data_IF_373840058956
#
_entry.id   IF_373840058956
#
_cell.length_a   1.000
_cell.length_b   1.000
_cell.length_c   1.000
_cell.angle_alpha   90.00
_cell.angle_beta   90.00
_cell.angle_gamma   90.00
#
_symmetry.space_group_name_H-M   'P 1'
#
loop_
_entity.id
_entity.type
_entity.pdbx_description
1 polymer ?
#
# COMPACT_ATOMS: atom_id res chain seq x y z
N UNK A 1 8.09 31.04 -10.95
CA UNK A 1 6.05 30.91 -11.15
C UNK A 1 6.64 29.19 -11.06
N UNK A 2 6.94 28.59 -10.47
CA UNK A 2 6.78 27.01 -10.10
C UNK A 2 5.77 26.45 -11.10
N UNK A 3 6.12 25.96 -11.91
CA UNK A 3 5.20 24.97 -12.32
C UNK A 3 5.37 23.28 -11.08
N UNK A 4 4.32 23.41 -10.18
CA UNK A 4 3.83 22.54 -9.20
C UNK A 4 3.78 20.97 -10.09
N UNK A 5 4.62 20.52 -9.86
CA UNK A 5 4.32 19.38 -10.73
C UNK A 5 3.27 18.35 -10.03
N UNK A 6 1.88 18.72 -11.06
CA UNK A 6 0.88 18.15 -10.02
C UNK A 6 0.35 16.48 -10.32
N UNK A 7 1.88 15.58 -10.04
CA UNK A 7 1.73 14.44 -9.99
C UNK A 7 0.89 13.44 -8.80
N UNK A 8 0.54 14.35 -7.90
CA UNK A 8 0.04 14.28 -6.71
C UNK A 8 -1.42 13.32 -6.31
N UNK A 9 -1.80 12.98 -7.81
CA UNK A 9 -3.45 12.89 -7.69
C UNK A 9 -3.87 11.65 -8.46
N UNK A 10 -2.72 11.30 -8.96
CA UNK A 10 -3.02 9.54 -9.72
C UNK A 10 -2.95 8.46 -8.60
N UNK A 11 -4.49 8.02 -8.74
CA UNK A 11 -4.93 6.78 -7.61
C UNK A 11 -3.88 5.42 -6.70
N UNK A 12 -3.22 5.53 -6.09
CA UNK A 12 -2.24 4.12 -5.82
C UNK A 12 -3.40 3.12 -6.38
N UNK A 13 -2.98 2.00 -7.69
CA UNK A 13 -3.69 0.75 -7.78
C UNK A 13 -3.44 -0.25 -7.26
N UNK A 14 -1.91 -0.43 -6.88
CA UNK A 14 -1.45 -1.67 -6.61
C UNK A 14 -2.13 -2.12 -4.84
N UNK A 15 -1.71 -3.20 -4.96
CA UNK A 15 -2.07 -3.90 -3.24
C UNK A 15 -1.47 -3.10 -2.40
N UNK A 16 -1.81 -2.81 -0.95
CA UNK A 16 -0.65 -2.65 0.26
C UNK A 16 0.16 -4.05 0.17
N UNK A 17 1.30 -3.90 0.51
CA UNK A 17 2.11 -4.86 0.63
C UNK A 17 2.31 -5.09 2.02
N UNK A 18 1.64 -6.32 2.32
CA UNK A 18 2.13 -7.16 3.69
C UNK A 18 3.36 -7.65 4.19
N UNK A 19 3.94 -7.21 5.20
CA UNK A 19 5.06 -7.53 5.52
C UNK A 19 4.65 -9.43 6.19
N UNK A 20 4.94 -10.49 5.37
CA UNK A 20 4.96 -11.81 5.76
C UNK A 20 5.54 -12.09 7.41
N UNK A 21 6.33 -11.19 7.42
CA UNK A 21 7.55 -11.16 9.25
C UNK A 21 6.43 -11.12 10.16
N UNK A 22 5.68 -10.39 10.04
CA UNK A 22 4.46 -9.80 10.79
C UNK A 22 3.42 -10.79 11.05
N UNK A 23 3.45 -11.84 10.07
CA UNK A 23 1.69 -12.60 10.22
C UNK A 23 2.07 -14.09 11.26
N UNK A 24 1.63 -13.92 12.17
CA UNK A 24 1.31 -15.09 13.19
C UNK A 24 1.89 -16.90 12.63
N UNK A 25 0.81 -16.72 11.27
CA UNK A 25 0.82 -17.90 10.67
C UNK A 25 2.02 -18.19 9.83
N UNK A 26 2.82 -17.21 9.41
CA UNK A 26 3.82 -17.79 8.74
C UNK A 26 4.82 -17.69 10.03
N UNK A 27 5.18 -16.87 10.55
CA UNK A 27 6.31 -17.13 11.70
C UNK A 27 5.91 -18.33 12.65
N UNK A 28 4.71 -18.93 12.66
CA UNK A 28 4.40 -20.40 13.08
C UNK A 28 4.75 -21.27 12.16
N UNK A 29 4.63 -21.19 10.59
CA UNK A 29 5.00 -21.97 9.92
C UNK A 29 6.92 -21.92 9.66
N UNK A 30 7.13 -21.07 9.87
CA UNK A 30 8.86 -20.99 9.84
C UNK A 30 8.96 -21.98 11.14
N UNK A 31 8.52 -21.79 12.20
CA UNK A 31 8.89 -22.79 13.50
C UNK A 31 8.74 -24.08 12.82
N UNK A 32 7.49 -24.63 12.25
CA UNK A 32 7.45 -25.82 11.99
C UNK A 32 8.40 -26.21 10.39
N UNK A 33 8.62 -25.10 9.71
CA UNK A 33 9.66 -25.94 8.45
C UNK A 33 11.15 -26.09 9.49
N UNK A 34 11.80 -25.35 10.57
CA UNK A 34 12.96 -26.10 11.42
C UNK A 34 12.24 -26.98 12.04
N UNK A 35 11.48 -27.04 12.81
CA UNK A 35 11.33 -28.53 13.88
C UNK A 35 11.30 -29.55 12.87
N UNK A 36 10.59 -29.60 11.34
CA UNK A 36 10.97 -30.91 10.69
C UNK A 36 11.79 -31.22 10.08
N UNK A 37 13.14 -30.25 9.85
CA UNK A 37 14.09 -30.58 9.73
C UNK A 37 15.12 -31.00 10.55
N UNK A 38 14.68 -30.51 11.98
CA UNK A 38 15.57 -30.84 12.94
C UNK A 38 15.25 -32.71 13.48
N UNK A 39 13.42 -32.51 13.52
CA UNK A 39 12.88 -33.88 13.85
C UNK A 39 13.71 -34.85 12.81
N UNK A 40 13.36 -34.61 11.30
CA UNK A 40 13.70 -35.49 10.17
C UNK A 40 15.51 -36.03 10.87
N UNK A 41 16.27 -34.67 11.11
CA UNK A 41 17.77 -35.22 10.92
C UNK A 41 18.02 -36.53 12.65
N UNK A 42 16.77 -36.42 13.58
CA UNK A 42 17.02 -37.00 14.45
C UNK A 42 16.26 -38.40 14.90
N UNK A 43 14.88 -38.04 14.22
CA UNK A 43 14.25 -39.38 14.19
C UNK A 43 13.40 -40.18 12.92
N UNK A 44 14.11 -40.11 11.64
CA UNK A 44 13.96 -40.14 10.66
C UNK A 44 15.47 -40.85 9.92
N UNK A 45 15.33 -42.29 9.79
CA UNK A 45 16.81 -42.52 9.20
C UNK A 45 17.37 -42.36 7.77
N UNK A 46 18.14 -41.55 7.23
CA UNK A 46 18.84 -40.39 6.53
C UNK A 46 18.28 -41.84 5.14
N UNK A 47 19.31 -42.87 4.87
CA UNK A 47 19.21 -43.50 3.97
C UNK A 47 18.44 -45.15 3.20
N UNK A 48 17.05 -45.03 4.52
CA UNK A 48 15.68 -45.63 4.40
C UNK A 48 14.66 -44.99 3.82
N UNK A 49 14.44 -43.75 3.95
CA UNK A 49 13.22 -43.41 4.24
C UNK A 49 12.95 -41.86 3.20
N UNK A 50 11.99 -42.09 1.91
CA UNK A 50 11.78 -40.71 1.23
C UNK A 50 10.89 -39.73 1.97
N UNK A 51 10.14 -40.81 3.15
CA UNK A 51 9.17 -39.69 4.20
C UNK A 51 10.25 -38.22 4.70
N UNK A 52 11.33 -38.44 4.75
CA UNK A 52 12.57 -37.60 5.49
C UNK A 52 12.42 -36.25 4.49
N UNK A 53 12.08 -36.29 2.85
CA UNK A 53 12.34 -35.19 2.03
C UNK A 53 11.39 -34.66 1.63
N UNK A 54 10.06 -35.41 1.96
CA UNK A 54 8.62 -35.39 2.01
C UNK A 54 8.11 -34.57 2.94
N UNK A 55 8.55 -35.12 4.18
CA UNK A 55 8.27 -34.10 5.17
C UNK A 55 9.17 -32.71 5.55
N UNK A 56 10.12 -32.77 5.08
CA UNK A 56 10.90 -31.07 4.68
C UNK A 56 10.57 -30.85 3.80
N UNK A 57 10.29 -30.82 2.41
CA UNK A 57 9.44 -30.40 1.08
C UNK A 57 7.90 -30.03 1.09
N UNK A 58 7.31 -30.32 2.68
CA UNK A 58 5.61 -29.97 2.87
C UNK A 58 5.37 -28.58 3.63
N UNK A 59 6.91 -28.70 4.47
CA UNK A 59 7.08 -27.50 5.39
C UNK A 59 7.80 -26.69 4.25
N UNK A 60 8.54 -26.90 3.81
CA UNK A 60 9.40 -25.92 2.84
C UNK A 60 8.13 -25.10 1.63
N UNK A 61 7.82 -25.91 1.64
CA UNK A 61 6.28 -25.88 0.07
C UNK A 61 5.14 -24.36 1.17
N UNK A 62 5.13 -24.53 2.35
CA UNK A 62 4.18 -24.10 2.88
C UNK A 62 4.64 -22.96 3.28
N UNK A 63 5.96 -22.56 3.75
CA UNK A 63 6.13 -21.24 4.15
C UNK A 63 6.21 -20.35 2.96
N UNK A 64 7.15 -21.17 2.00
CA UNK A 64 7.62 -20.11 0.26
C UNK A 64 6.01 -19.84 -0.37
N UNK A 65 4.92 -20.58 -0.33
CA UNK A 65 3.97 -20.29 -0.75
C UNK A 65 2.81 -18.80 0.00
N UNK A 66 3.67 -18.93 1.04
CA UNK A 66 2.75 -18.07 1.57
C UNK A 66 3.80 -16.78 0.96
N UNK A 67 5.27 -16.53 1.62
CA UNK A 67 5.84 -15.46 1.02
C UNK A 67 5.51 -14.84 -0.22
N UNK A 68 5.74 -16.37 -1.10
CA UNK A 68 5.27 -15.76 -2.75
C UNK A 68 4.11 -15.50 -2.90
N UNK A 69 2.54 -15.81 -2.56
CA UNK A 69 1.50 -15.14 -2.19
C UNK A 69 1.27 -14.01 -1.67
N UNK A 70 1.66 -13.72 -0.67
CA UNK A 70 1.82 -11.86 -0.29
C UNK A 70 2.53 -11.31 -0.87
N UNK A 71 3.48 -11.65 -1.92
CA UNK A 71 4.09 -11.00 -2.65
C UNK A 71 3.65 -10.15 -4.19
N UNK A 72 3.33 -11.54 -4.29
CA UNK A 72 2.26 -11.54 -5.74
C UNK A 72 1.04 -11.13 -5.42
N UNK A 73 0.49 -11.03 -4.51
CA UNK A 73 -0.83 -10.61 -4.43
C UNK A 73 -0.94 -9.05 -4.17
N UNK A 74 0.30 -8.11 -4.45
CA UNK A 74 0.13 -6.81 -4.33
C UNK A 74 -0.40 -6.57 -6.27
N UNK A 75 0.36 -7.73 -6.84
CA UNK A 75 0.34 -6.95 -8.26
C UNK A 75 -1.38 -8.26 -9.38
N UNK A 76 -1.71 -9.38 -8.27
CA UNK A 76 -2.94 -10.31 -8.28
C UNK A 76 -3.06 -11.35 -7.21
N UNK A 77 -4.09 -10.46 -7.40
CA UNK A 77 -5.63 -10.91 -5.85
C UNK A 77 -5.65 -12.58 -6.27
N UNK A 78 -5.79 -13.04 -7.82
CA UNK A 78 -6.27 -14.37 -8.04
C UNK A 78 -5.17 -15.14 -7.48
N UNK A 79 -3.35 -14.82 -7.57
CA UNK A 79 -2.20 -15.49 -7.97
C UNK A 79 -2.18 -15.33 -6.27
N UNK A 80 -2.51 -14.91 -5.52
CA UNK A 80 -2.46 -14.63 -4.12
C UNK A 80 -3.07 -15.87 -3.58
N UNK A 81 -4.24 -16.05 -3.79
CA UNK A 81 -5.20 -16.63 -3.80
C UNK A 81 -5.03 -18.51 -4.04
N UNK A 82 -5.15 -18.28 -4.81
CA UNK A 82 -3.83 -19.90 -5.64
C UNK A 82 -2.28 -20.40 -4.97
N UNK A 83 -1.92 -19.77 -4.53
CA UNK A 83 -0.27 -19.88 -3.69
C UNK A 83 -1.10 -19.79 -2.08
N UNK A 84 -1.68 -19.40 -1.33
CA UNK A 84 -2.16 -19.63 -0.42
C UNK A 84 -2.88 -20.90 -0.23
N UNK A 85 -3.97 -20.94 -1.18
CA UNK A 85 -4.39 -22.27 -1.35
C UNK A 85 -2.94 -23.73 -1.32
N UNK A 86 -2.39 -23.44 -1.82
CA UNK A 86 -0.97 -24.42 -2.50
C UNK A 86 -0.75 -24.63 -1.02
N UNK A 87 -0.06 -23.07 -0.43
CA UNK A 87 0.24 -23.86 1.03
C UNK A 87 -0.27 -24.21 2.49
N UNK A 88 -1.59 -23.88 1.98
CA UNK A 88 -2.52 -25.18 2.83
C UNK A 88 -2.79 -26.52 2.70
N UNK A 89 -2.38 -26.75 1.37
CA UNK A 89 -2.40 -28.41 0.73
C UNK A 89 -1.06 -28.62 1.44
N UNK A 90 0.19 -27.84 1.23
CA UNK A 90 0.73 -28.39 1.69
C UNK A 90 1.37 -28.77 3.11
N UNK A 91 0.63 -27.72 3.95
CA UNK A 91 0.04 -27.58 5.61
C UNK A 91 -0.21 -29.09 6.15
N UNK A 92 -1.28 -29.35 4.87
CA UNK A 92 -2.19 -30.43 5.25
C UNK A 92 -1.13 -32.16 4.92
N UNK A 93 -0.52 -31.98 4.08
CA UNK A 93 0.50 -32.79 3.81
C UNK A 93 1.41 -32.94 4.69
N UNK A 94 2.18 -31.94 5.44
CA UNK A 94 2.53 -32.28 6.54
C UNK A 94 1.82 -32.41 7.68
N UNK A 95 0.84 -32.12 8.13
CA UNK A 95 0.16 -32.65 8.98
C UNK A 95 -0.06 -34.35 9.03
N UNK A 96 -0.77 -34.63 7.77
CA UNK A 96 -0.64 -36.17 7.60
C UNK A 96 0.34 -36.89 7.82
N UNK A 97 1.71 -36.41 7.51
CA UNK A 97 3.04 -36.67 7.63
C UNK A 97 3.42 -37.33 9.17
N UNK A 98 2.85 -35.95 10.26
CA UNK A 98 3.16 -36.18 11.53
C UNK A 98 2.15 -37.04 12.38
N UNK A 99 1.00 -37.02 11.41
CA UNK A 99 0.05 -38.12 11.80
C UNK A 99 0.18 -39.49 11.73
N UNK A 100 0.55 -40.05 10.61
CA UNK A 100 1.39 -41.03 10.02
C UNK A 100 2.65 -41.82 10.88
N UNK A 101 3.24 -40.87 11.73
CA UNK A 101 4.64 -40.77 11.76
C UNK A 101 3.92 -41.78 13.67
N UNK A 102 3.19 -40.67 13.89
CA UNK A 102 2.64 -40.94 15.49
C UNK A 102 1.87 -42.15 15.20
N UNK A 103 1.30 -42.67 14.47
CA UNK A 103 0.55 -44.17 14.05
C UNK A 103 1.29 -45.65 13.66
N UNK A 104 1.91 -45.21 12.86
CA UNK A 104 3.32 -45.69 12.56
C UNK A 104 4.03 -46.32 14.21
N UNK A 105 4.27 -45.38 14.70
CA UNK A 105 5.48 -46.48 16.03
C UNK A 105 4.56 -46.05 17.19
N UNK A 106 3.52 -46.42 16.86
CA UNK A 106 2.77 -46.46 18.39
C UNK A 106 2.64 -45.66 19.17
N UNK A 107 3.07 -44.17 19.02
CA UNK A 107 3.12 -43.34 19.71
C UNK A 107 1.73 -42.59 19.85
N UNK A 108 1.76 -41.85 21.32
CA UNK A 108 0.08 -41.24 21.29
C UNK A 108 -0.24 -39.59 21.09
N UNK A 109 -1.34 -40.04 20.73
CA UNK A 109 -2.03 -37.74 20.15
C UNK A 109 -2.01 -37.60 21.96
N UNK A 110 -1.55 -36.61 21.84
CA UNK A 110 -2.32 -35.36 22.97
C UNK A 110 -3.36 -34.85 22.89
N UNK A 111 -4.49 -35.27 24.08
CA UNK A 111 -5.91 -35.26 23.68
C UNK A 111 -6.41 -34.85 25.07
N UNK A 112 -7.63 -33.57 24.48
CA UNK A 112 -8.07 -32.72 25.67
C UNK A 112 -8.66 -33.68 26.67
N UNK A 113 -8.27 -32.27 27.55
CA UNK A 113 -8.65 -33.21 28.73
C UNK A 113 -6.88 -33.80 29.94
N UNK A 114 -5.95 -33.59 29.14
CA UNK A 114 -4.82 -34.15 29.35
C UNK A 114 -4.13 -33.15 30.26
N UNK A 115 -3.30 -32.75 31.00
CA UNK A 115 -2.31 -32.02 31.27
C UNK A 115 -1.55 -31.28 30.19
N UNK A 116 -0.49 -32.55 30.15
CA UNK A 116 0.22 -32.50 29.01
C UNK A 116 -0.72 -31.79 27.50
N UNK A 117 -1.86 -31.93 27.07
CA UNK A 117 -2.34 -31.71 25.69
C UNK A 117 -2.59 -29.63 25.88
N UNK A 118 -3.05 -29.90 27.53
CA UNK A 118 -3.38 -28.27 27.49
C UNK A 118 -2.09 -27.08 27.78
N UNK A 119 -1.33 -27.73 28.20
CA UNK A 119 0.09 -27.01 28.34
C UNK A 119 0.97 -26.90 27.03
N UNK A 120 0.63 -27.78 25.98
CA UNK A 120 1.12 -27.60 24.92
C UNK A 120 0.03 -26.31 24.00
N UNK A 121 -1.01 -27.25 24.30
CA UNK A 121 -2.31 -25.80 23.43
C UNK A 121 -1.93 -24.35 23.85
N UNK A 122 -2.09 -24.13 25.23
CA UNK A 122 -1.43 -22.28 25.51
C UNK A 122 -0.22 -22.33 25.39
N UNK A 123 0.76 -23.02 25.28
CA UNK A 123 2.22 -22.60 25.00
C UNK A 123 1.95 -21.94 23.59
N UNK A 124 1.75 -23.16 22.60
CA UNK A 124 1.58 -22.54 21.17
C UNK A 124 0.42 -21.78 21.16
N UNK A 125 -0.69 -21.32 21.66
CA UNK A 125 -1.41 -20.19 21.60
C UNK A 125 -0.71 -19.07 21.81
N UNK A 126 0.36 -18.95 22.53
CA UNK A 126 1.11 -17.31 23.05
C UNK A 126 2.51 -17.40 22.54
N UNK A 127 3.31 -18.39 21.89
CA UNK A 127 4.03 -18.23 20.97
C UNK A 127 4.40 -18.41 19.65
N UNK A 128 4.75 -17.52 18.83
CA UNK A 128 5.09 -18.07 17.24
C UNK A 128 5.97 -18.06 16.50
N UNK A 129 7.62 -17.40 17.27
CA UNK A 129 8.66 -17.22 16.78
C UNK A 129 9.29 -18.66 17.23
N UNK A 130 10.45 -18.83 15.96
CA UNK A 130 11.28 -19.44 16.51
C UNK A 130 11.94 -19.84 17.84
N UNK A 131 12.24 -18.72 17.75
CA UNK A 131 13.38 -18.41 19.05
C UNK A 131 12.29 -18.97 20.53
N UNK A 132 11.44 -19.27 20.36
CA UNK A 132 10.40 -19.41 21.76
C UNK A 132 10.28 -21.26 21.75
N UNK A 133 10.76 -21.90 20.16
CA UNK A 133 10.65 -23.20 20.26
C UNK A 133 12.08 -24.00 20.19
N UNK A 134 12.98 -23.40 19.59
CA UNK A 134 14.09 -23.82 19.17
C UNK A 134 15.09 -24.63 20.43
N UNK A 135 15.10 -23.78 21.41
CA UNK A 135 14.96 -24.41 22.89
C UNK A 135 14.95 -25.74 23.31
N UNK A 136 13.90 -26.05 22.34
CA UNK A 136 13.17 -27.54 22.95
C UNK A 136 13.69 -28.45 21.88
N UNK A 137 13.96 -28.49 20.60
CA UNK A 137 14.34 -28.89 18.95
C UNK A 137 15.55 -30.11 19.96
N UNK A 138 16.01 -30.16 21.01
CA UNK A 138 17.15 -31.04 20.99
C UNK A 138 16.81 -31.76 22.18
N UNK A 139 15.73 -31.56 23.26
CA UNK A 139 15.52 -32.25 24.27
C UNK A 139 13.76 -32.69 24.13
N UNK A 140 13.22 -32.42 23.18
CA UNK A 140 11.78 -32.90 23.58
C UNK A 140 11.84 -34.94 22.60
N UNK A 141 11.26 -35.70 22.52
CA UNK A 141 10.70 -36.87 22.16
C UNK A 141 10.22 -36.40 20.43
N UNK A 142 10.02 -37.63 20.17
CA UNK A 142 9.65 -37.84 18.89
C UNK A 142 7.92 -37.68 19.07
N UNK A 143 7.83 -38.08 20.15
CA UNK A 143 6.52 -37.78 20.23
C UNK A 143 5.79 -36.57 20.37
N UNK A 144 6.65 -35.92 21.32
CA UNK A 144 6.60 -33.80 21.79
C UNK A 144 6.62 -33.44 20.30
N UNK A 145 7.80 -33.58 19.52
CA UNK A 145 7.80 -32.94 18.45
C UNK A 145 6.83 -32.92 17.30
N UNK A 146 5.84 -34.40 17.48
CA UNK A 146 5.00 -34.64 16.44
C UNK A 146 3.52 -33.97 17.06
N UNK A 147 3.38 -33.61 17.80
CA UNK A 147 2.11 -33.22 18.83
C UNK A 147 2.08 -31.81 18.26
N UNK A 148 3.34 -31.22 18.97
CA UNK A 148 3.77 -29.72 18.94
C UNK A 148 3.44 -28.92 17.33
N UNK A 149 4.08 -30.38 16.69
CA UNK A 149 3.83 -29.69 15.38
C UNK A 149 2.48 -29.60 14.52
N UNK A 150 1.78 -30.88 15.26
CA UNK A 150 0.35 -31.14 14.77
C UNK A 150 -0.51 -29.89 15.27
N UNK A 151 -0.13 -29.87 16.40
CA UNK A 151 -1.14 -28.50 17.24
C UNK A 151 -0.73 -27.09 16.09
N UNK A 152 0.42 -27.06 16.14
CA UNK A 152 0.90 -25.87 15.22
C UNK A 152 0.18 -25.83 13.96
N UNK A 153 0.76 -26.80 13.29
CA UNK A 153 -0.68 -26.88 11.40
C UNK A 153 -1.94 -26.72 12.18
N UNK A 154 -2.66 -27.04 12.87
CA UNK A 154 -4.37 -26.71 13.05
C UNK A 154 -4.10 -24.85 13.31
N UNK A 155 -3.24 -24.34 14.03
CA UNK A 155 -3.31 -22.97 14.69
C UNK A 155 -3.17 -22.26 13.27
N UNK A 156 -2.09 -22.98 12.33
CA UNK A 156 -1.89 -21.87 11.00
C UNK A 156 -3.19 -22.16 10.21
N UNK A 157 -3.23 -23.46 10.07
CA UNK A 157 -4.83 -23.22 9.09
C UNK A 157 -5.82 -22.75 9.92
N UNK A 158 -6.35 -22.78 10.60
CA UNK A 158 -7.27 -22.08 11.10
C UNK A 158 -6.82 -20.23 10.81
N UNK A 159 -5.92 -20.10 11.12
CA UNK A 159 -5.17 -18.43 10.75
C UNK A 159 -5.31 -17.93 9.30
N UNK A 160 -4.88 -19.05 9.01
CA UNK A 160 -4.51 -18.99 6.82
C UNK A 160 -6.11 -18.84 6.33
N UNK A 161 -7.44 -19.38 6.88
CA UNK A 161 -8.81 -19.99 6.64
C UNK A 161 -9.29 -18.22 6.81
N UNK A 162 -9.07 -18.00 8.32
CA UNK A 162 -9.47 -16.58 8.45
C UNK A 162 -9.03 -15.29 7.55
N UNK A 163 -7.36 -15.23 7.11
CA UNK A 163 -7.05 -14.45 6.31
C UNK A 163 -7.58 -14.56 4.89
N UNK A 164 -7.81 -15.96 4.20
CA UNK A 164 -8.03 -16.06 3.06
C UNK A 164 -9.65 -15.55 3.14
N UNK A 165 -10.25 -15.64 3.89
CA UNK A 165 -11.76 -15.31 3.69
C UNK A 165 -12.00 -13.62 3.73
N UNK A 166 -11.19 -12.77 4.91
CA UNK A 166 -10.99 -11.72 4.18
C UNK A 166 -10.21 -10.94 3.22
N UNK A 167 -9.12 -11.62 2.31
CA UNK A 167 -9.30 -11.69 1.06
C UNK A 167 -10.43 -11.82 -0.01
N UNK A 168 -11.14 -12.80 0.40
CA UNK A 168 -12.18 -13.16 -0.62
C UNK A 168 -13.20 -11.73 -0.40
N UNK A 169 -13.49 -11.04 1.12
CA UNK A 169 -14.50 -10.15 0.80
C UNK A 169 -13.82 -9.02 0.10
N UNK A 170 -12.46 -8.70 0.83
CA UNK A 170 -11.97 -7.70 -0.08
C UNK A 170 -11.94 -7.31 -1.86
N UNK A 171 -12.06 -8.49 -2.16
CA UNK A 171 -12.15 -8.98 -3.75
C UNK A 171 -13.22 -8.58 -4.01
N UNK A 172 -14.80 -8.97 -3.35
CA UNK A 172 -15.65 -9.14 -3.73
C UNK A 172 -16.49 -7.47 -3.11
N UNK A 173 -15.74 -6.98 -2.76
CA UNK A 173 -15.91 -5.56 -2.42
C UNK A 173 -15.44 -4.46 -2.93
N UNK A 174 -14.12 -4.81 -3.02
CA UNK A 174 -12.93 -3.79 -4.14
C UNK A 174 -12.58 -4.20 -5.64
N UNK A 175 -12.98 -5.30 -6.00
CA UNK A 175 -13.10 -5.85 -7.12
C UNK A 175 -11.53 -5.89 -7.34
N UNK A 176 -10.93 -6.59 -8.66
CA UNK A 176 -9.81 -7.06 -9.01
C UNK A 176 -9.16 -5.94 -9.26
N UNK A 177 -7.60 -6.15 -9.25
CA UNK A 177 -6.53 -5.15 -10.11
C UNK A 177 -6.57 -4.62 -11.13
N UNK A 178 -7.33 -5.35 -11.93
CA UNK A 178 -7.44 -4.79 -13.31
C UNK A 178 -9.16 -3.54 -13.19
N UNK A 179 -10.08 -4.15 -12.18
CA UNK A 179 -11.17 -3.39 -12.11
C UNK A 179 -10.84 -2.22 -11.38
N UNK A 180 -9.70 -2.08 -10.08
CA UNK A 180 -9.44 -1.20 -9.99
C UNK A 180 -8.54 0.27 -11.00
N UNK A 181 -7.89 -0.71 -11.94
CA UNK A 181 -6.92 0.09 -12.97
C UNK A 181 -7.97 0.68 -13.64
N UNK A 182 -9.06 0.19 -13.74
CA UNK A 182 -9.90 0.76 -15.07
C UNK A 182 -10.78 1.38 -14.29
N UNK A 183 -10.77 1.52 -12.79
CA UNK A 183 -11.75 2.68 -12.22
C UNK A 183 -11.12 3.78 -12.35
N UNK A 184 -9.41 3.64 -11.77
CA UNK A 184 -8.43 4.99 -11.57
C UNK A 184 -8.62 5.46 -13.09
N UNK A 185 -7.80 4.75 -14.25
CA UNK A 185 -8.08 5.53 -15.49
C UNK A 185 -9.33 6.20 -15.58
N UNK A 186 -10.83 5.50 -15.61
CA UNK A 186 -11.85 6.57 -15.86
C UNK A 186 -11.77 7.44 -15.32
N UNK A 187 -11.52 7.35 -13.79
CA UNK A 187 -11.63 8.44 -13.25
C UNK A 187 -11.25 9.96 -13.07
N UNK A 188 -9.73 9.44 -13.36
CA UNK A 188 -8.70 10.45 -14.13
C UNK A 188 -9.11 11.19 -15.24
N UNK A 189 -9.43 10.62 -16.62
CA UNK A 189 -9.81 10.93 -17.25
C UNK A 189 -11.21 12.03 -16.95
N UNK A 190 -11.91 11.26 -16.69
CA UNK A 190 -13.07 12.14 -16.09
C UNK A 190 -13.14 13.33 -15.62
N UNK A 191 -11.94 13.47 -14.39
CA UNK A 191 -11.52 14.69 -13.85
C UNK A 191 -11.02 15.73 -15.19
N UNK A 192 -10.27 15.29 -15.89
CA UNK A 192 -9.45 15.94 -17.14
C UNK A 192 -10.18 16.47 -18.08
N UNK A 193 -11.31 16.07 -18.25
CA UNK A 193 -12.51 15.77 -19.06
C UNK A 193 -13.07 17.57 -18.72
N UNK A 194 -13.47 17.13 -17.20
CA UNK A 194 -13.97 17.78 -16.65
C UNK A 194 -13.39 19.41 -16.69
N UNK A 195 -12.27 18.95 -16.31
CA UNK A 195 -11.41 20.44 -15.98
C UNK A 195 -11.39 21.37 -17.43
N UNK A 196 -11.27 20.81 -18.35
CA UNK A 196 -10.86 21.00 -20.07
C UNK A 196 -12.08 21.81 -20.11
N UNK A 197 -13.44 21.48 -19.72
CA UNK A 197 -15.21 21.89 -20.05
C UNK A 197 -15.06 23.10 -18.91
N UNK A 198 -14.53 22.84 -18.04
CA UNK A 198 -14.22 24.43 -17.09
C UNK A 198 -13.16 25.39 -17.95
N UNK A 199 -12.42 25.05 -18.16
CA UNK A 199 -11.78 26.10 -19.12
C UNK A 199 -12.14 26.31 -20.43
N UNK A 200 -12.39 25.51 -20.90
CA UNK A 200 -13.53 26.13 -22.28
C UNK A 200 -14.34 26.69 -22.00
N UNK A 201 -15.05 26.84 -20.83
CA UNK A 201 -15.85 28.33 -20.39
C UNK A 201 -15.45 29.64 -19.89
N UNK A 202 -14.42 28.86 -19.01
CA UNK A 202 -13.90 30.46 -18.38
C UNK A 202 -13.45 31.39 -19.25
N UNK A 203 -12.29 30.83 -20.46
CA UNK A 203 -11.62 31.38 -21.06
C UNK A 203 -12.32 32.66 -22.38
N UNK A 204 -13.63 32.67 -22.56
CA UNK A 204 -13.91 33.37 -23.56
C UNK A 204 -14.74 34.51 -22.53
N UNK A 205 -14.91 34.30 -21.34
CA UNK A 205 -15.48 35.50 -20.25
C UNK A 205 -13.51 35.86 -19.89
N UNK A 206 -12.72 35.49 -19.80
CA UNK A 206 -11.07 35.95 -19.33
C UNK A 206 -10.90 36.86 -20.24
N UNK A 207 -11.13 36.67 -21.74
CA UNK A 207 -10.68 36.70 -23.16
C UNK A 207 -12.26 38.44 -22.68
N UNK A 208 -12.69 38.83 -22.86
CA UNK A 208 -13.89 39.53 -22.49
C UNK A 208 -13.48 40.97 -21.50
N UNK A 209 -13.09 40.08 -20.59
CA UNK A 209 -12.51 40.95 -19.10
C UNK A 209 -11.26 41.43 -20.01
N UNK A 210 -10.37 40.88 -19.77
CA UNK A 210 -9.12 41.49 -20.83
C UNK A 210 -9.46 42.30 -22.01
N UNK A 211 -10.06 41.95 -22.26
CA UNK A 211 -10.49 43.43 -24.04
C UNK A 211 -11.11 44.44 -22.95
N UNK A 212 -11.93 44.14 -22.54
CA UNK A 212 -12.70 45.61 -21.41
C UNK A 212 -11.34 46.24 -20.96
N UNK A 213 -10.75 45.68 -20.02
CA UNK A 213 -9.43 46.17 -19.24
C UNK A 213 -8.80 46.80 -20.15
N UNK A 214 -8.29 46.19 -21.05
CA UNK A 214 -7.18 46.65 -22.53
C UNK A 214 -8.26 48.08 -22.73
N UNK A 215 -9.24 48.08 -22.84
CA UNK A 215 -10.27 49.10 -23.28
C UNK A 215 -10.01 50.19 -22.94
N UNK A 216 -10.38 49.93 -21.65
CA UNK A 216 -10.26 51.05 -20.38
C UNK A 216 -8.96 51.92 -20.49
N UNK A 217 -7.90 50.92 -19.99
CA UNK A 217 -6.59 51.40 -19.83
C UNK A 217 -6.35 52.01 -20.89
N UNK A 218 -6.48 52.33 -22.15
CA UNK A 218 -6.24 53.17 -23.72
C UNK A 218 -7.66 54.28 -23.44
N UNK A 219 -8.32 54.40 -22.70
CA UNK A 219 -9.47 55.83 -22.55
C UNK A 219 -8.34 56.47 -21.18
N UNK A 220 -8.04 55.68 -20.23
CA UNK A 220 -7.38 56.36 -19.34
C UNK A 220 -6.25 57.09 -19.38
N UNK A 221 -5.39 56.36 -20.62
CA UNK A 221 -4.28 56.80 -21.24
C UNK A 221 -4.32 58.08 -21.98
N UNK A 222 -5.52 58.21 -22.38
CA UNK A 222 -6.13 59.10 -23.57
C UNK A 222 -6.62 60.47 -22.68
N UNK A 223 -7.23 60.19 -22.02
CA UNK A 223 -7.67 61.10 -20.43
C UNK A 223 -6.58 61.57 -20.26
N UNK A 224 -5.86 61.06 -19.61
CA UNK A 224 -4.58 61.27 -19.05
C UNK A 224 -3.74 62.19 -20.02
N UNK A 225 -3.22 61.97 -21.39
CA UNK A 225 -2.72 62.71 -22.10
C UNK A 225 -2.98 63.59 -22.48
N UNK A 226 -4.55 63.68 -22.64
CA UNK A 226 -5.09 65.16 -22.72
C UNK A 226 -5.21 66.18 -21.87
N UNK A 227 -5.13 65.52 -20.28
CA UNK A 227 -5.51 66.50 -19.49
C UNK A 227 -3.78 66.92 -18.93
N UNK A 228 -2.85 66.65 -19.30
CA UNK A 228 -1.42 66.85 -19.51
C UNK A 228 -1.30 67.62 -20.05
N UNK A 229 -1.50 67.59 -21.32
CA UNK A 229 -1.48 69.07 -22.51
C UNK A 229 -2.18 69.94 -22.11
N UNK A 230 -3.19 70.07 -21.73
CA UNK A 230 -4.02 71.09 -21.30
C UNK A 230 -3.66 71.56 -19.72
N UNK A 231 -2.97 70.99 -19.12
CA UNK A 231 -2.25 72.07 -17.55
C UNK A 231 -0.96 72.42 -18.18
N UNK A 232 -0.26 71.47 -19.56
CA UNK A 232 0.75 72.11 -19.89
C UNK A 232 0.54 73.39 -20.34
N UNK A 233 -0.21 73.72 -21.48
CA UNK A 233 -0.91 74.36 -22.00
C UNK A 233 -1.03 76.09 -21.37
N UNK A 234 -1.62 76.09 -20.45
CA UNK A 234 -2.37 76.44 -19.75
C UNK A 234 -0.95 77.06 -18.67
N UNK A 235 0.12 76.45 -17.96
CA UNK A 235 1.08 76.55 -17.57
C UNK A 235 2.34 77.64 -17.74
N UNK A 236 1.78 77.31 -19.81
CA UNK A 236 2.98 78.19 -20.05
C UNK A 236 2.26 79.53 -20.60
N UNK A 237 0.59 79.71 -20.85
CA UNK A 237 -0.09 80.89 -20.78
C UNK A 237 -0.45 81.69 -19.49
N UNK A 238 -0.05 80.90 -18.35
CA UNK A 238 0.00 81.76 -17.03
C UNK A 238 1.26 82.54 -17.36
N UNK A 239 2.49 81.57 -17.46
CA UNK A 239 3.80 82.09 -17.09
C UNK A 239 4.26 82.86 -18.04
N UNK A 240 3.62 83.41 -19.83
CA UNK A 240 3.53 84.14 -20.09
C UNK A 240 2.52 85.38 -20.15
N UNK A 241 1.38 85.67 -19.40
CA UNK A 241 0.72 86.66 -18.83
C UNK A 241 1.40 86.98 -17.37
N UNK A 242 2.11 86.53 -16.92
CA UNK A 242 3.10 86.65 -15.16
C UNK A 242 3.98 87.72 -16.13
N UNK A 243 4.85 87.43 -17.38
CA UNK A 243 5.74 87.87 -17.89
C UNK A 243 5.39 89.53 -18.75
N UNK A 244 3.95 89.56 -19.11
CA UNK A 244 3.76 90.61 -19.71
C UNK A 244 3.18 91.14 -18.25
N UNK A 245 2.36 90.88 -17.96
CA UNK A 245 1.85 91.69 -15.93
C UNK A 245 3.09 92.24 -15.64
N UNK A 246 4.19 91.49 -15.29
CA UNK A 246 5.47 92.10 -14.80
C UNK A 246 5.98 93.21 -15.89
N UNK A 247 5.99 93.10 -16.83
CA UNK A 247 6.62 93.77 -18.31
C UNK A 247 5.62 95.58 -17.83
N UNK A 248 4.12 95.22 -17.52
CA UNK A 248 3.46 96.44 -17.05
C UNK A 248 3.83 97.29 -15.98
N UNK A 249 4.05 95.95 -14.84
CA UNK A 249 4.05 96.65 -13.66
C UNK A 249 5.44 97.36 -13.96
N UNK A 250 6.59 97.43 -14.71
CA UNK A 250 7.83 98.07 -14.77
C UNK A 250 7.75 98.93 -15.49
N UNK A 251 6.18 99.57 -16.55
CA UNK A 251 6.17 100.36 -17.36
C UNK A 251 5.41 101.44 -15.91
N UNK A 252 4.36 101.19 -15.19
CA UNK A 252 3.64 101.60 -14.32
C UNK A 252 4.84 102.43 -13.13
N UNK A 253 5.98 102.05 -13.28
CA UNK A 253 6.82 101.99 -12.21
C UNK A 253 8.21 103.29 -12.63
N UNK A 254 7.81 104.28 -13.59
CA UNK A 254 9.00 105.22 -14.09
C UNK A 254 8.09 106.57 -13.89
#
# INVERSE_FOLDING_TARGET
MDIADNNNNVPSVLGRQTKWEDLFFYQKADVIYQLSFVFCDRFIHLYKDRTRDQVIQAARSCKQNIVEGLADGVTSSEMQLKLLNVARASLKELREDFEDYLKSRHREFYVAGEERYDVMLDYCSRHNKLKDYEPFFQTWSDEQMCNYALTLCHMIDRMMMSFLKRLEREFVTEGGIKERMHKARTGYRQQQDARLKQLEAELPVMRKELDEARAAAEKWKAAYEDLKQRALKAYYKQQEEIKRLKNLLGEEGL
#
